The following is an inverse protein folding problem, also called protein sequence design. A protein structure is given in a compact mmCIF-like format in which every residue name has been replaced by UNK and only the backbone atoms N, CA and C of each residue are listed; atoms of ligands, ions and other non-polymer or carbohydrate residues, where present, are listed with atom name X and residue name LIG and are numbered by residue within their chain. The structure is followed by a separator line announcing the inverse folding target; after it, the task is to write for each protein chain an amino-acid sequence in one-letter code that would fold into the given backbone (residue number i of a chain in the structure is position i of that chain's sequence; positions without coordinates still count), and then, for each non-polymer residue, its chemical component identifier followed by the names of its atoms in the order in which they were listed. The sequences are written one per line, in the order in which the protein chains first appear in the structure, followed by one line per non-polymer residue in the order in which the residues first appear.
data_IF_790052786227
#
_entry.id   IF_790052786227
#
_cell.length_a   1.000
_cell.length_b   1.000
_cell.length_c   1.000
_cell.angle_alpha   90.00
_cell.angle_beta   90.00
_cell.angle_gamma   90.00
#
_symmetry.space_group_name_H-M   'P 1'
#
loop_
_entity.id
_entity.type
_entity.pdbx_description
1 polymer ?
#
# COMPACT_ATOMS: atom_id res chain seq x y z
N UNK A 1 -59.94 3.72 6.72
CA UNK A 1 -60.80 4.76 6.02
C UNK A 1 -59.48 6.10 5.18
N UNK A 2 -59.34 5.77 4.05
CA UNK A 2 -59.46 6.17 2.69
C UNK A 2 -60.61 7.31 2.64
N UNK A 3 -59.78 8.03 1.69
CA UNK A 3 -60.38 9.12 1.04
C UNK A 3 -59.46 10.01 0.40
N UNK A 4 -58.53 9.13 -1.03
CA UNK A 4 -58.98 9.87 -2.33
C UNK A 4 -59.31 11.11 -2.19
N UNK A 5 -59.03 11.96 -3.13
CA UNK A 5 -58.92 12.22 -4.41
C UNK A 5 -58.25 13.63 -5.01
N UNK A 6 -56.91 13.34 -5.83
CA UNK A 6 -56.81 14.39 -7.02
C UNK A 6 -56.81 15.51 -6.67
N UNK A 7 -55.97 16.31 -7.71
CA UNK A 7 -55.87 17.46 -8.23
C UNK A 7 -55.05 18.57 -8.26
N UNK A 8 -54.04 18.66 -8.85
CA UNK A 8 -53.49 19.98 -9.85
C UNK A 8 -51.94 19.38 -10.00
N UNK A 9 -51.83 19.02 -10.96
CA UNK A 9 -50.76 20.06 -12.00
C UNK A 9 -50.19 21.34 -11.49
N UNK A 10 -49.12 21.43 -10.70
CA UNK A 10 -47.69 22.40 -11.35
C UNK A 10 -46.48 22.03 -11.70
N UNK A 11 -46.26 21.24 -12.68
CA UNK A 11 -44.86 20.88 -13.53
C UNK A 11 -44.35 22.47 -13.52
N UNK A 12 -43.70 22.61 -12.38
CA UNK A 12 -42.29 23.69 -12.14
C UNK A 12 -41.19 22.93 -13.11
N UNK A 13 -41.59 23.24 -14.49
CA UNK A 13 -39.82 23.30 -15.24
C UNK A 13 -39.82 24.49 -15.03
N UNK A 14 -38.89 24.55 -14.40
CA UNK A 14 -37.40 25.28 -14.05
C UNK A 14 -36.82 25.14 -15.25
N UNK A 15 -37.43 25.76 -16.52
CA UNK A 15 -36.43 26.52 -17.43
C UNK A 15 -35.39 27.12 -17.20
N UNK A 16 -34.04 26.61 -16.53
CA UNK A 16 -32.94 27.26 -16.29
C UNK A 16 -32.80 27.52 -17.68
N UNK A 17 -33.46 28.45 -18.55
CA UNK A 17 -32.60 28.94 -19.93
C UNK A 17 -31.27 30.11 -18.94
N UNK A 18 -30.23 29.15 -19.11
CA UNK A 18 -28.80 29.68 -18.71
C UNK A 18 -28.49 29.91 -19.96
N UNK A 19 -28.26 31.01 -20.48
CA UNK A 19 -27.12 31.36 -21.60
C UNK A 19 -26.15 30.48 -21.35
N UNK A 20 -25.67 29.03 -21.80
CA UNK A 20 -24.36 28.37 -21.92
C UNK A 20 -23.15 29.15 -21.95
N UNK A 21 -22.89 30.12 -21.72
CA UNK A 21 -21.73 30.67 -22.20
C UNK A 21 -20.87 29.86 -21.50
N UNK A 22 -19.73 28.88 -22.20
CA UNK A 22 -19.36 27.99 -21.66
C UNK A 22 -18.52 28.09 -20.45
N UNK A 23 -19.09 28.09 -19.40
CA UNK A 23 -17.94 28.00 -18.22
C UNK A 23 -17.22 26.48 -17.85
N UNK A 24 -15.96 26.80 -17.43
CA UNK A 24 -15.08 25.53 -17.22
C UNK A 24 -15.71 24.22 -16.33
N UNK A 25 -15.61 23.88 -16.28
CA UNK A 25 -16.29 22.25 -15.61
C UNK A 25 -15.70 22.14 -13.70
N UNK A 26 -15.54 23.54 -13.57
CA UNK A 26 -14.81 23.56 -12.09
C UNK A 26 -15.85 22.53 -11.03
N UNK A 27 -17.11 22.46 -10.90
CA UNK A 27 -17.50 21.43 -9.91
C UNK A 27 -16.70 19.62 -10.11
N UNK A 28 -16.47 19.81 -11.35
CA UNK A 28 -15.80 18.48 -11.70
C UNK A 28 -14.36 18.67 -11.62
N UNK A 29 -14.09 19.53 -11.96
CA UNK A 29 -12.37 19.52 -11.50
C UNK A 29 -12.39 19.14 -9.99
N UNK A 30 -13.32 20.20 -9.36
CA UNK A 30 -12.94 19.88 -7.77
C UNK A 30 -13.43 18.70 -7.45
N UNK A 31 -14.48 18.06 -7.61
CA UNK A 31 -15.08 16.21 -7.41
C UNK A 31 -14.01 15.31 -7.86
N UNK A 32 -12.92 15.65 -9.25
CA UNK A 32 -12.30 14.67 -9.37
C UNK A 32 -10.61 14.54 -8.30
N UNK A 33 -10.30 16.01 -7.71
CA UNK A 33 -9.35 16.52 -6.80
C UNK A 33 -9.73 15.28 -5.68
N UNK A 34 -10.87 15.72 -5.34
CA UNK A 34 -11.45 15.02 -4.06
C UNK A 34 -11.71 13.83 -4.00
N UNK A 35 -11.72 13.08 -5.15
CA UNK A 35 -11.48 11.70 -5.22
C UNK A 35 -10.74 11.20 -5.35
N UNK A 36 -9.58 11.89 -5.79
CA UNK A 36 -7.98 11.54 -5.93
C UNK A 36 -7.33 11.38 -4.40
N UNK A 37 -7.61 12.39 -3.30
CA UNK A 37 -7.59 13.25 -2.40
C UNK A 37 -8.21 11.75 -1.37
N UNK A 38 -9.46 11.08 -1.51
CA UNK A 38 -9.65 9.92 -0.98
C UNK A 38 -9.15 8.65 -1.39
N UNK A 39 -8.24 8.39 -2.29
CA UNK A 39 -7.50 7.23 -2.61
C UNK A 39 -6.11 7.96 -1.51
N UNK A 40 -5.83 9.14 -1.47
CA UNK A 40 -4.49 9.44 -0.76
C UNK A 40 -4.54 8.85 0.63
N UNK A 41 -6.12 9.39 1.27
CA UNK A 41 -6.93 9.76 2.51
C UNK A 41 -6.47 7.85 2.93
N UNK A 42 -7.07 7.25 1.69
CA UNK A 42 -7.03 6.08 1.93
C UNK A 42 -5.65 4.76 1.81
N UNK A 43 -4.76 5.08 2.37
CA UNK A 43 -3.41 5.47 2.11
C UNK A 43 -3.45 4.66 0.33
N UNK A 44 -3.09 5.31 -0.55
CA UNK A 44 -3.23 5.04 -1.87
C UNK A 44 -1.84 5.27 -2.02
N UNK A 45 -0.77 6.31 -1.47
CA UNK A 45 0.64 6.67 -1.51
C UNK A 45 1.37 4.95 -1.33
N UNK A 46 0.90 4.43 -0.41
CA UNK A 46 1.76 3.43 -0.48
C UNK A 46 1.07 1.60 -0.94
N UNK A 47 -0.31 1.62 -0.98
CA UNK A 47 -1.07 0.53 -1.16
C UNK A 47 -1.46 0.49 -3.19
N UNK A 48 -1.46 1.95 -3.10
CA UNK A 48 -2.05 1.76 -5.05
C UNK A 48 -1.23 2.97 -5.73
N UNK A 49 0.07 3.04 -5.41
CA UNK A 49 1.04 3.99 -5.39
C UNK A 49 0.92 4.21 -7.10
N UNK A 50 0.87 3.24 -8.22
CA UNK A 50 1.13 3.59 -9.57
C UNK A 50 -0.06 3.50 -10.15
N UNK A 51 -1.23 3.11 -9.49
CA UNK A 51 -2.67 3.66 -9.36
C UNK A 51 -2.78 5.10 -9.05
N UNK A 52 -2.36 5.62 -8.32
CA UNK A 52 -2.85 6.78 -7.95
C UNK A 52 -1.26 7.90 -8.97
N UNK A 53 -0.43 7.46 -9.52
CA UNK A 53 0.40 8.21 -10.82
C UNK A 53 -0.16 8.30 -11.63
N UNK A 54 -0.99 7.03 -12.00
CA UNK A 54 -2.16 7.40 -12.86
C UNK A 54 -3.00 7.84 -12.79
N UNK A 55 -3.40 7.94 -11.84
CA UNK A 55 -5.23 9.07 -11.71
C UNK A 55 -4.04 10.81 -12.01
N UNK A 56 -3.57 11.24 -11.51
CA UNK A 56 -2.32 12.21 -11.32
C UNK A 56 -2.03 12.59 -12.48
N UNK A 57 -1.85 11.60 -13.63
CA UNK A 57 -1.24 12.08 -14.90
C UNK A 57 -2.94 12.13 -15.78
N UNK A 58 -3.81 11.20 -15.66
CA UNK A 58 -5.25 12.00 -15.81
C UNK A 58 -6.09 12.94 -15.84
N UNK A 59 -5.49 13.21 -14.40
CA UNK A 59 -6.09 14.74 -13.91
C UNK A 59 -5.24 15.53 -14.22
N UNK A 60 -4.01 15.95 -14.89
CA UNK A 60 -3.22 16.30 -15.45
C UNK A 60 -3.74 16.56 -17.57
N UNK A 61 -4.06 15.51 -17.94
CA UNK A 61 -4.74 15.64 -19.22
C UNK A 61 -5.97 16.07 -19.30
N UNK A 62 -6.95 15.82 -17.73
CA UNK A 62 -7.89 16.71 -18.01
C UNK A 62 -7.82 17.97 -17.89
N UNK A 63 -6.98 18.69 -16.94
CA UNK A 63 -6.66 20.20 -17.06
C UNK A 63 -6.42 20.35 -17.88
N UNK A 64 -5.10 20.13 -18.82
CA UNK A 64 -4.77 20.28 -20.01
C UNK A 64 -5.91 20.16 -21.16
N UNK A 65 -6.51 19.59 -21.19
CA UNK A 65 -8.07 20.17 -22.46
C UNK A 65 -8.65 21.19 -22.04
N UNK A 66 -9.20 21.79 -20.23
CA UNK A 66 -9.81 22.50 -19.53
C UNK A 66 -9.45 23.79 -20.43
N UNK A 67 -7.94 23.81 -20.61
CA UNK A 67 -6.74 24.88 -20.37
C UNK A 67 -6.86 25.25 -22.11
N UNK A 68 -7.23 24.09 -22.51
CA UNK A 68 -6.99 23.87 -24.22
C UNK A 68 -8.13 24.71 -25.12
N UNK A 69 -9.24 24.07 -24.33
CA UNK A 69 -10.79 24.79 -24.41
C UNK A 69 -10.90 26.20 -24.49
N UNK A 70 -10.35 26.30 -23.22
CA UNK A 70 -10.62 27.60 -22.49
C UNK A 70 -9.82 29.22 -23.96
N UNK A 71 -9.17 28.85 -24.54
CA UNK A 71 -8.25 28.87 -25.47
C UNK A 71 -9.18 29.03 -26.92
N UNK A 72 -10.15 28.46 -26.59
CA UNK A 72 -10.75 28.69 -28.13
C UNK A 72 -11.91 29.73 -28.23
N UNK A 73 -12.57 30.31 -29.32
CA UNK A 73 -13.78 31.48 -29.35
C UNK A 73 -14.75 30.34 -29.12
N UNK A 74 -14.86 29.06 -29.55
CA UNK A 74 -16.04 28.74 -29.28
C UNK A 74 -15.58 27.35 -28.27
N UNK A 75 -15.64 27.83 -26.96
CA UNK A 75 -15.30 27.12 -26.04
C UNK A 75 -15.89 25.09 -25.99
N UNK A 76 -15.36 24.56 -26.12
CA UNK A 76 -16.45 22.97 -26.10
C UNK A 76 -15.84 22.00 -24.96
N UNK A 77 -16.06 22.33 -23.75
CA UNK A 77 -15.57 21.49 -22.48
C UNK A 77 -16.19 19.63 -22.57
N UNK A 78 -16.96 19.60 -22.89
CA UNK A 78 -17.88 18.04 -23.46
C UNK A 78 -16.49 16.82 -23.14
N UNK A 79 -15.15 17.11 -23.93
CA UNK A 79 -14.28 16.35 -23.80
C UNK A 79 -13.49 16.18 -22.26
N UNK A 80 -13.36 17.89 -22.25
CA UNK A 80 -12.70 17.46 -19.83
C UNK A 80 -14.21 17.47 -19.42
N UNK A 81 -15.22 17.36 -19.72
CA UNK A 81 -16.21 16.51 -18.45
C UNK A 81 -16.34 15.67 -18.93
N UNK A 82 -16.05 14.56 -19.70
CA UNK A 82 -15.92 13.37 -19.91
C UNK A 82 -14.85 12.80 -18.92
N UNK A 83 -13.53 13.50 -19.49
CA UNK A 83 -12.24 12.97 -18.87
C UNK A 83 -12.47 12.95 -17.27
N UNK A 84 -12.64 14.20 -16.72
CA UNK A 84 -13.12 14.29 -15.15
C UNK A 84 -14.12 13.54 -14.88
N UNK A 85 -15.33 13.12 -15.62
CA UNK A 85 -16.15 11.57 -15.47
C UNK A 85 -15.38 10.49 -14.96
N UNK A 86 -15.00 10.06 -15.82
CA UNK A 86 -13.82 8.97 -15.70
C UNK A 86 -13.01 8.67 -14.86
N UNK A 87 -12.45 10.29 -14.60
CA UNK A 87 -11.22 10.47 -13.41
C UNK A 87 -11.88 9.91 -12.21
N UNK A 88 -13.09 10.50 -11.28
CA UNK A 88 -13.87 10.24 -10.49
C UNK A 88 -14.00 8.88 -10.25
N UNK A 89 -14.96 7.93 -11.26
CA UNK A 89 -15.52 6.84 -11.49
C UNK A 89 -14.10 5.56 -11.38
N UNK A 90 -12.71 6.31 -12.12
CA UNK A 90 -11.67 5.41 -11.71
C UNK A 90 -10.90 5.57 -9.99
N UNK A 91 -10.50 7.04 -10.02
CA UNK A 91 -10.50 7.35 -8.25
C UNK A 91 -11.68 6.35 -7.28
N UNK A 92 -12.69 6.34 -7.50
CA UNK A 92 -13.53 5.55 -6.71
C UNK A 92 -12.83 4.08 -6.37
N UNK A 93 -13.01 3.38 -7.86
CA UNK A 93 -12.73 2.12 -8.24
C UNK A 93 -11.62 1.71 -7.23
N UNK A 94 -10.22 2.71 -7.65
CA UNK A 94 -8.93 2.44 -6.72
C UNK A 94 -9.09 2.50 -5.27
N UNK A 95 -9.76 3.58 -4.65
CA UNK A 95 -10.32 3.74 -3.33
C UNK A 95 -10.61 2.62 -2.74
N UNK A 96 -11.23 1.59 -3.60
CA UNK A 96 -12.49 0.61 -3.04
C UNK A 96 -11.44 -0.76 -2.70
N UNK A 97 -10.12 -1.09 -3.94
CA UNK A 97 -9.40 -1.99 -3.71
C UNK A 97 -8.67 -1.93 -2.99
N UNK A 98 -8.54 -0.66 -1.95
CA UNK A 98 -7.14 -0.32 -0.79
C UNK A 98 -7.11 -1.31 0.01
N UNK A 99 -8.55 -1.22 0.90
CA UNK A 99 -8.59 -2.02 1.92
C UNK A 99 -7.97 -3.24 2.11
N UNK A 100 -8.44 -4.37 1.07
CA UNK A 100 -8.11 -5.53 0.41
C UNK A 100 -6.76 -5.64 0.59
N UNK A 101 -5.76 -4.50 -0.36
CA UNK A 101 -4.40 -4.91 -0.46
C UNK A 101 -3.72 -4.49 1.10
N UNK A 102 -4.58 -3.86 1.83
CA UNK A 102 -3.71 -3.64 3.49
C UNK A 102 -3.91 -4.93 4.02
N UNK A 103 -5.01 -5.34 3.78
CA UNK A 103 -5.31 -6.81 4.27
C UNK A 103 -4.41 -8.12 4.11
N UNK A 104 -3.57 -7.85 2.78
CA UNK A 104 -2.34 -8.65 2.15
C UNK A 104 -1.38 -8.37 2.37
N UNK A 105 -1.19 -7.00 2.32
CA UNK A 105 0.15 -6.45 2.45
C UNK A 105 0.01 -7.18 4.16
N UNK A 106 -0.46 -6.82 5.39
CA UNK A 106 -0.49 -6.79 6.69
C UNK A 106 -0.59 -9.02 6.60
N UNK A 107 -1.12 -10.12 5.97
CA UNK A 107 -0.80 -10.84 6.04
C UNK A 107 0.34 -11.61 5.58
N UNK A 108 0.70 -10.92 4.45
CA UNK A 108 2.23 -10.96 4.14
C UNK A 108 3.05 -10.78 5.06
N UNK A 109 3.13 -9.52 6.43
CA UNK A 109 3.90 -9.18 6.69
C UNK A 109 3.68 -10.19 7.89
N UNK A 110 2.70 -10.53 8.12
CA UNK A 110 2.53 -11.81 9.35
C UNK A 110 3.32 -12.81 9.37
N UNK A 111 3.15 -13.47 8.18
CA UNK A 111 4.00 -14.93 7.46
C UNK A 111 5.67 -13.98 7.94
N UNK A 112 5.82 -13.27 7.60
CA UNK A 112 7.28 -12.95 7.06
C UNK A 112 8.07 -12.76 8.43
N UNK A 113 6.87 -12.09 9.28
CA UNK A 113 7.58 -12.35 11.19
C UNK A 113 7.71 -13.66 11.66
N UNK A 114 6.75 -14.24 11.03
CA UNK A 114 6.33 -15.77 11.61
C UNK A 114 7.50 -16.57 11.77
N UNK A 115 7.97 -16.57 10.08
CA UNK A 115 8.83 -17.11 9.68
C UNK A 115 10.55 -16.35 10.18
N UNK A 116 10.43 -15.05 10.38
CA UNK A 116 11.67 -14.90 10.85
C UNK A 116 12.12 -15.34 12.27
N UNK A 117 10.86 -15.01 13.42
CA UNK A 117 10.62 -15.62 14.00
C UNK A 117 11.13 -17.29 14.36
N UNK A 118 10.83 -17.97 13.70
CA UNK A 118 11.13 -19.75 13.66
C UNK A 118 12.45 -20.14 13.30
N UNK A 119 13.31 -19.31 12.36
CA UNK A 119 14.16 -19.44 11.95
C UNK A 119 15.17 -18.47 13.43
N UNK A 120 14.95 -17.70 13.59
CA UNK A 120 15.35 -17.33 14.84
C UNK A 120 16.05 -18.34 16.21
N UNK A 121 15.17 -18.93 15.96
CA UNK A 121 14.42 -19.88 17.47
C UNK A 121 15.53 -21.35 16.71
N UNK A 122 15.36 -21.31 15.68
CA UNK A 122 16.29 -22.68 14.92
C UNK A 122 17.74 -22.45 15.54
N UNK A 123 18.06 -21.19 15.03
CA UNK A 123 19.34 -20.84 14.79
C UNK A 123 19.75 -21.05 16.31
N UNK A 124 18.97 -20.34 17.41
CA UNK A 124 19.26 -20.23 18.90
C UNK A 124 19.55 -21.92 19.12
N UNK A 125 18.43 -22.82 18.95
CA UNK A 125 18.42 -24.10 19.16
C UNK A 125 19.52 -25.06 18.95
N UNK A 126 19.93 -24.59 17.29
CA UNK A 126 21.37 -25.61 16.94
C UNK A 126 22.87 -24.48 17.71
N UNK A 127 22.90 -23.58 18.13
CA UNK A 127 23.71 -22.82 18.71
C UNK A 127 24.09 -23.28 19.73
N UNK A 128 23.30 -23.99 20.82
CA UNK A 128 23.18 -24.60 21.98
C UNK A 128 23.52 -26.06 21.84
N UNK A 129 23.77 -26.31 21.03
CA UNK A 129 23.94 -28.31 20.39
C UNK A 129 25.84 -27.97 19.52
N UNK A 130 25.93 -26.88 19.37
CA UNK A 130 27.14 -26.55 18.57
C UNK A 130 28.65 -27.13 19.32
N UNK A 131 30.08 -27.42 18.74
CA UNK A 131 30.35 -28.11 19.30
C UNK A 131 31.69 -26.90 19.93
N UNK A 132 31.22 -27.00 21.42
CA UNK A 132 32.73 -25.73 21.98
C UNK A 132 34.03 -26.32 21.95
N UNK A 133 34.86 -26.94 20.98
CA UNK A 133 36.23 -27.16 21.23
C UNK A 133 36.92 -25.66 21.32
N UNK A 134 38.12 -25.91 21.62
CA UNK A 134 39.39 -25.10 21.48
C UNK A 134 39.10 -23.92 19.80
N UNK A 135 39.30 -24.34 18.82
CA UNK A 135 39.12 -23.70 17.30
C UNK A 135 37.87 -23.20 17.37
N UNK A 136 36.35 -24.01 17.70
CA UNK A 136 35.24 -23.26 17.43
C UNK A 136 34.79 -22.33 18.63
N UNK A 137 34.93 -22.14 19.33
CA UNK A 137 34.48 -21.41 20.73
C UNK A 137 34.16 -19.91 19.86
N UNK A 138 35.37 -19.29 19.70
CA UNK A 138 35.01 -18.10 19.03
C UNK A 138 33.57 -17.64 18.11
N UNK A 139 34.06 -18.41 17.13
CA UNK A 139 33.00 -18.76 16.53
C UNK A 139 31.19 -18.33 16.75
N UNK A 140 31.49 -19.35 17.56
CA UNK A 140 29.98 -19.51 18.25
C UNK A 140 29.89 -18.66 18.92
N UNK A 141 30.51 -18.05 19.98
CA UNK A 141 30.21 -16.76 20.43
C UNK A 141 29.46 -15.40 19.43
N UNK A 142 30.38 -15.44 18.43
CA UNK A 142 30.12 -14.43 17.57
C UNK A 142 28.89 -14.53 16.74
N UNK A 143 28.19 -15.97 16.27
CA UNK A 143 26.96 -16.38 15.76
C UNK A 143 26.29 -15.95 17.00
N UNK A 144 25.98 -16.30 18.36
CA UNK A 144 25.88 -15.63 19.44
C UNK A 144 25.16 -14.40 19.29
N UNK A 145 26.35 -13.77 19.12
CA UNK A 145 25.79 -11.72 19.28
C UNK A 145 25.45 -11.40 18.18
N UNK A 146 25.07 -12.30 16.76
CA UNK A 146 24.60 -11.65 15.84
C UNK A 146 23.34 -12.17 15.93
N UNK A 147 23.45 -13.61 16.59
CA UNK A 147 21.39 -13.64 16.69
C UNK A 147 21.38 -12.82 17.36
N UNK A 148 21.24 -12.05 18.56
CA UNK A 148 20.89 -11.73 19.89
C UNK A 148 20.88 -10.43 19.18
N UNK A 149 21.58 -9.48 18.53
CA UNK A 149 21.38 -8.64 17.64
C UNK A 149 20.63 -8.74 16.51
N UNK A 150 20.02 -9.99 15.98
CA UNK A 150 18.60 -9.82 14.73
C UNK A 150 17.15 -10.25 16.13
N UNK A 151 17.49 -11.00 17.10
CA UNK A 151 16.07 -10.91 17.88
C UNK A 151 15.97 -9.11 18.70
N UNK A 152 17.21 -7.99 18.60
CA UNK A 152 16.84 -6.98 19.13
C UNK A 152 16.19 -6.66 17.91
N UNK A 153 16.44 -6.45 16.13
CA UNK A 153 16.44 -5.67 14.93
C UNK A 153 14.75 -6.29 14.82
N UNK A 154 14.35 -7.05 15.79
CA UNK A 154 12.65 -7.51 15.27
C UNK A 154 11.91 -6.44 16.07
N UNK A 155 12.33 -5.83 16.79
CA UNK A 155 11.71 -4.53 17.81
C UNK A 155 11.20 -3.80 16.74
N UNK A 156 11.97 -3.25 15.13
CA UNK A 156 12.17 -2.28 14.11
C UNK A 156 11.04 -2.92 13.44
N UNK A 157 10.79 -4.48 12.75
CA UNK A 157 9.93 -4.78 12.71
C UNK A 157 8.43 -4.83 12.96
N UNK A 158 8.68 -4.76 14.45
CA UNK A 158 7.08 -4.48 15.51
C UNK A 158 7.14 -3.26 14.87
N UNK A 159 7.89 -2.39 15.40
CA UNK A 159 7.48 -0.82 14.87
C UNK A 159 6.98 -0.28 13.64
N UNK A 160 7.09 -0.88 12.54
CA UNK A 160 7.01 -0.60 10.90
C UNK A 160 5.33 -1.74 11.10
N UNK A 161 5.20 -2.74 11.63
CA UNK A 161 3.58 -3.37 11.93
C UNK A 161 2.82 -2.46 12.84
N UNK A 162 3.25 -1.24 13.59
CA UNK A 162 2.73 -0.96 14.72
C UNK A 162 2.10 0.51 13.42
N UNK A 163 2.99 1.02 12.71
CA UNK A 163 2.87 1.83 11.95
C UNK A 163 2.24 1.53 10.87
N UNK A 164 1.73 0.64 10.49
CA UNK A 164 0.90 -0.15 9.38
C UNK A 164 1.62 -0.08 7.91
N UNK A 165 3.24 0.21 8.21
CA UNK A 165 3.87 -0.12 7.00
C UNK A 165 4.38 -1.38 7.25
N UNK A 166 3.07 -2.00 6.15
CA UNK A 166 3.09 -3.83 6.33
C UNK A 166 4.48 -4.49 5.05
N UNK A 167 4.50 -3.62 4.12
CA UNK A 167 5.68 -3.74 2.91
C UNK A 167 7.08 -3.34 3.99
N UNK A 168 7.09 -2.67 4.39
CA UNK A 168 8.47 -2.58 5.63
C UNK A 168 8.92 -2.99 6.02
N UNK A 169 7.74 -3.67 7.49
CA UNK A 169 8.12 -4.86 8.12
C UNK A 169 8.31 -6.42 7.59
N UNK A 170 7.39 -5.93 6.49
CA UNK A 170 7.83 -7.74 5.69
C UNK A 170 9.37 -7.52 5.47
N UNK A 171 9.78 -6.70 4.41
CA UNK A 171 11.16 -6.56 3.91
C UNK A 171 12.51 -6.49 5.30
N UNK A 172 12.15 -6.01 6.16
CA UNK A 172 12.92 -6.15 7.42
C UNK A 172 13.14 -7.67 8.04
N UNK A 173 11.77 -8.07 8.08
CA UNK A 173 11.59 -9.64 8.53
C UNK A 173 12.11 -10.49 7.52
N UNK A 174 12.07 -10.68 6.39
CA UNK A 174 13.32 -11.27 5.46
C UNK A 174 14.67 -11.31 5.97
N UNK A 175 14.73 -9.44 5.69
CA UNK A 175 16.23 -9.52 5.63
C UNK A 175 17.11 -10.44 6.88
N UNK A 176 16.21 -10.59 8.16
CA UNK A 176 16.28 -11.01 9.50
C UNK A 176 16.25 -12.56 9.02
N UNK A 177 15.28 -13.11 8.58
CA UNK A 177 14.91 -15.07 8.30
C UNK A 177 16.00 -14.78 7.71
N UNK A 178 17.02 -14.35 6.65
CA UNK A 178 17.92 -14.89 6.16
C UNK A 178 19.34 -14.81 6.12
N UNK A 179 19.65 -13.91 8.08
CA UNK A 179 20.77 -13.75 8.22
C UNK A 179 20.39 -15.20 9.44
N UNK A 180 19.35 -15.14 9.61
CA UNK A 180 19.30 -16.33 10.76
C UNK A 180 19.56 -17.78 10.46
N UNK A 181 19.31 -17.54 9.12
CA UNK A 181 18.66 -19.06 7.92
C UNK A 181 20.58 -19.03 8.14
N UNK A 182 21.82 -17.92 7.65
CA UNK A 182 23.26 -18.24 7.64
C UNK A 182 23.64 -18.80 8.68
N UNK A 183 23.36 -18.45 9.99
CA UNK A 183 23.83 -18.91 10.91
C UNK A 183 23.19 -20.64 11.83
N UNK A 184 22.02 -20.53 10.73
CA UNK A 184 21.38 -22.16 11.26
C UNK A 184 22.28 -22.90 10.08
N UNK A 185 22.55 -22.53 8.99
CA UNK A 185 23.71 -23.40 8.10
C UNK A 185 24.83 -23.17 8.35
N UNK A 186 26.07 -22.17 9.04
CA UNK A 186 27.25 -22.69 9.83
C UNK A 186 27.39 -23.24 11.03
N UNK A 187 26.06 -23.09 11.58
CA UNK A 187 26.31 -24.39 12.17
C UNK A 187 26.05 -25.25 12.13
N UNK A 188 25.20 -26.10 11.51
CA UNK A 188 25.19 -27.10 10.95
C UNK A 188 25.79 -27.61 10.21
N UNK A 189 26.85 -27.00 9.34
CA UNK A 189 28.22 -27.38 8.75
C UNK A 189 29.20 -27.28 9.59
N UNK A 190 29.20 -26.61 11.20
CA UNK A 190 30.57 -26.50 12.26
C UNK A 190 30.04 -28.56 12.86
N UNK A 191 28.52 -28.85 12.91
CA UNK A 191 28.30 -29.85 13.48
C UNK A 191 28.78 -30.82 12.75
N UNK A 192 28.37 -30.99 11.52
CA UNK A 192 28.84 -32.11 10.38
C UNK A 192 30.60 -32.17 10.35
N UNK A 193 31.32 -31.24 10.64
CA UNK A 193 32.77 -31.26 10.26
C UNK A 193 33.31 -32.18 12.06
N UNK A 194 32.97 -31.74 12.89
CA UNK A 194 32.85 -32.86 13.16
C UNK A 194 32.40 -34.06 13.95
N UNK A 195 31.29 -34.54 13.10
CA UNK A 195 30.70 -35.67 13.39
C UNK A 195 31.21 -36.57 12.34
N UNK A 196 31.95 -36.16 11.47
CA UNK A 196 32.82 -37.26 9.90
C UNK A 196 34.15 -37.18 10.32
N UNK A 197 34.63 -36.84 11.76
CA UNK A 197 35.64 -36.81 12.47
C UNK A 197 35.71 -38.02 13.25
#
# INVERSE_FOLDING_TARGET
MKNIVKGLTLALVVVFVFASCAKAPTQLMDSAKAAIQGVVDAKGGVYAKDELNTLNGDLQAAMDEVTAQSKKFFKKFGPAKEMLTKLVADADAVKALIPGRIEEAKSAADIAVNEAKATCEEAKALLEKAPKGKGTKADIEAMKADLAGLETAMADVQSAVAAEDYFGAKDKAMVIKEKAATIVEQVNAAIAKVKGR
#
